data_IF_613234871082
#
_entry.id   IF_613234871082
#
_cell.length_a   1.000
_cell.length_b   1.000
_cell.length_c   1.000
_cell.angle_alpha   90.00
_cell.angle_beta   90.00
_cell.angle_gamma   90.00
#
_symmetry.space_group_name_H-M   'P 1'
#
loop_
_entity.id
_entity.type
_entity.pdbx_description
1 polymer ?
#
# COMPACT_ATOMS: atom_id res chain seq x y z
N UNK A 1 -36.78 -14.16 -43.50
CA UNK A 1 -35.87 -14.46 -42.75
C UNK A 1 -34.46 -13.88 -42.23
N UNK A 2 -34.60 -13.01 -42.24
CA UNK A 2 -33.18 -12.15 -42.33
C UNK A 2 -33.17 -11.26 -40.78
N UNK A 3 -34.09 -11.09 -40.08
CA UNK A 3 -33.89 -10.01 -39.03
C UNK A 3 -33.55 -10.96 -37.80
N UNK A 4 -33.73 -12.10 -37.74
CA UNK A 4 -33.48 -12.81 -36.39
C UNK A 4 -31.69 -12.63 -36.51
N UNK A 5 -31.10 -12.93 -37.36
CA UNK A 5 -29.46 -13.11 -37.48
C UNK A 5 -29.00 -11.66 -37.44
N UNK A 6 -29.63 -10.57 -37.65
CA UNK A 6 -28.92 -9.14 -37.30
C UNK A 6 -29.37 -8.86 -35.87
N UNK A 7 -30.47 -9.18 -35.21
CA UNK A 7 -30.12 -8.91 -33.84
C UNK A 7 -29.30 -9.83 -32.80
N UNK A 8 -28.98 -10.98 -33.36
CA UNK A 8 -27.75 -11.78 -32.46
C UNK A 8 -26.60 -11.25 -33.46
N UNK A 9 -26.58 -10.54 -33.95
CA UNK A 9 -25.22 -9.79 -34.25
C UNK A 9 -24.83 -8.87 -33.95
N UNK A 10 -26.40 -7.84 -33.59
CA UNK A 10 -26.16 -6.50 -32.76
C UNK A 10 -26.06 -6.66 -31.09
N UNK A 11 -26.47 -7.95 -30.43
CA UNK A 11 -26.26 -8.54 -29.25
C UNK A 11 -25.07 -9.00 -28.95
N UNK A 12 -24.41 -10.09 -30.15
CA UNK A 12 -22.83 -10.12 -29.72
C UNK A 12 -22.40 -9.12 -29.63
N UNK A 13 -22.06 -7.84 -30.61
CA UNK A 13 -21.18 -6.62 -30.61
C UNK A 13 -21.61 -6.36 -29.23
N UNK A 14 -22.87 -6.26 -28.87
CA UNK A 14 -22.62 -5.25 -27.28
C UNK A 14 -22.22 -6.21 -26.09
N UNK A 15 -22.09 -7.63 -26.11
CA UNK A 15 -21.43 -8.11 -25.47
C UNK A 15 -20.02 -7.61 -25.62
N UNK A 16 -19.65 -8.10 -27.18
CA UNK A 16 -18.13 -7.51 -26.97
C UNK A 16 -17.55 -6.34 -26.39
N UNK A 17 -18.49 -5.02 -26.00
CA UNK A 17 -17.72 -4.10 -25.96
C UNK A 17 -18.13 -4.13 -24.40
N UNK A 18 -19.27 -4.25 -23.59
CA UNK A 18 -19.75 -4.72 -22.06
C UNK A 18 -19.31 -4.90 -21.70
N UNK A 19 -18.45 -6.41 -22.10
CA UNK A 19 -18.07 -7.69 -21.37
C UNK A 19 -16.29 -7.29 -20.66
N UNK A 20 -15.65 -6.63 -21.65
CA UNK A 20 -14.24 -5.82 -21.08
C UNK A 20 -14.46 -4.66 -20.41
N UNK A 21 -15.39 -3.91 -20.60
CA UNK A 21 -15.34 -3.02 -19.46
C UNK A 21 -15.84 -3.23 -18.15
N UNK A 22 -17.00 -4.27 -17.75
CA UNK A 22 -17.01 -4.85 -16.73
C UNK A 22 -15.84 -5.39 -15.99
N UNK A 23 -15.04 -6.44 -16.74
CA UNK A 23 -14.34 -7.35 -16.45
C UNK A 23 -13.22 -5.97 -15.62
N UNK A 24 -12.79 -4.72 -16.35
CA UNK A 24 -12.05 -3.49 -16.31
C UNK A 24 -12.51 -3.30 -14.50
N UNK A 25 -13.77 -2.54 -14.81
CA UNK A 25 -14.41 -2.84 -13.25
C UNK A 25 -13.75 -3.75 -12.14
N UNK A 26 -14.38 -4.84 -12.27
CA UNK A 26 -13.64 -6.05 -11.62
C UNK A 26 -12.43 -6.03 -10.57
N UNK A 27 -11.75 -5.93 -11.67
CA UNK A 27 -9.88 -5.43 -11.46
C UNK A 27 -9.67 -4.62 -10.87
N UNK A 28 -10.89 -3.68 -11.59
CA UNK A 28 -10.44 -2.40 -10.58
C UNK A 28 -10.65 -2.55 -8.94
N UNK A 29 -11.92 -3.02 -8.62
CA UNK A 29 -12.14 -3.05 -7.21
C UNK A 29 -11.04 -4.04 -7.07
N UNK A 30 -10.82 -5.29 -7.33
CA UNK A 30 -9.95 -6.34 -6.55
C UNK A 30 -8.17 -5.83 -6.26
N UNK A 31 -8.02 -4.68 -7.37
CA UNK A 31 -6.72 -4.41 -7.22
C UNK A 31 -6.69 -3.12 -5.98
N UNK A 32 -7.58 -2.00 -5.73
CA UNK A 32 -8.08 -1.37 -5.29
C UNK A 32 -8.18 -1.86 -3.81
N UNK A 33 -9.13 -3.22 -3.30
CA UNK A 33 -9.12 -4.18 -2.62
C UNK A 33 -7.71 -4.46 -1.76
N UNK A 34 -6.59 -4.81 -2.40
CA UNK A 34 -5.54 -5.30 -1.83
C UNK A 34 -4.44 -3.99 -1.46
N UNK A 35 -4.52 -2.95 -2.49
CA UNK A 35 -3.94 -1.83 -2.04
C UNK A 35 -4.72 -1.37 -0.58
N UNK A 36 -5.57 -0.92 -0.50
CA UNK A 36 -6.24 -0.67 0.34
C UNK A 36 -6.07 -1.86 1.64
N UNK A 37 -6.32 -3.25 1.48
CA UNK A 37 -5.21 -3.69 2.58
C UNK A 37 -3.80 -3.61 2.95
N UNK A 38 -3.43 -3.80 1.84
CA UNK A 38 -1.73 -3.30 1.93
C UNK A 38 -1.31 -2.03 2.94
N UNK A 39 -2.12 -0.94 2.63
CA UNK A 39 -2.42 0.32 3.25
C UNK A 39 -2.71 0.08 4.88
N UNK A 40 -3.45 -0.47 5.01
CA UNK A 40 -4.20 -0.78 6.56
C UNK A 40 -2.83 -1.57 7.44
N UNK A 41 -2.07 -2.62 6.60
CA UNK A 41 -1.31 -3.35 7.23
C UNK A 41 0.06 -2.72 7.38
N UNK A 42 0.66 -1.62 6.50
CA UNK A 42 1.70 -0.47 6.56
C UNK A 42 1.56 0.27 7.94
N UNK A 43 0.38 0.93 7.92
CA UNK A 43 -0.21 2.18 9.29
C UNK A 43 -0.15 1.29 10.33
N UNK A 44 -0.54 0.00 10.42
CA UNK A 44 -0.70 -0.55 11.47
C UNK A 44 0.73 -0.87 12.39
N UNK A 45 1.59 -1.79 11.33
CA UNK A 45 2.52 -1.95 11.29
C UNK A 45 3.62 -0.41 11.58
N UNK A 46 3.66 0.38 11.45
CA UNK A 46 4.25 1.56 11.45
C UNK A 46 3.86 2.28 13.08
N UNK A 47 2.69 2.25 13.65
CA UNK A 47 2.07 2.48 14.90
C UNK A 47 2.84 1.38 15.85
N UNK A 48 2.76 0.13 15.73
CA UNK A 48 3.39 -0.75 16.50
C UNK A 48 5.00 -0.39 16.47
N UNK A 49 5.54 -0.23 15.32
CA UNK A 49 7.23 0.07 15.26
C UNK A 49 7.42 1.32 16.53
N UNK A 50 6.35 2.54 16.26
CA UNK A 50 6.54 3.23 16.79
C UNK A 50 6.38 3.33 18.19
N UNK A 51 5.16 2.47 19.11
CA UNK A 51 5.08 2.23 20.35
C UNK A 51 6.08 1.41 20.67
N UNK A 52 7.46 0.95 19.90
CA UNK A 52 8.46 0.06 20.58
C UNK A 52 9.36 1.15 20.51
N UNK A 53 9.54 1.82 19.65
CA UNK A 53 10.77 3.01 19.65
C UNK A 53 10.77 3.78 20.45
N UNK A 54 9.63 4.57 21.25
CA UNK A 54 9.83 5.18 22.33
C UNK A 54 9.92 4.71 23.44
N UNK A 55 9.94 3.59 23.74
CA UNK A 55 10.35 3.16 25.18
C UNK A 55 11.69 3.19 25.79
N UNK A 56 12.50 3.21 26.49
CA UNK A 56 13.97 3.82 26.69
C UNK A 56 14.91 2.31 26.68
N UNK A 57 15.85 2.85 25.80
CA UNK A 57 16.58 1.69 25.63
C UNK A 57 16.16 0.55 24.74
N UNK A 58 15.41 0.37 24.03
CA UNK A 58 14.92 -0.90 22.58
C UNK A 58 16.43 -1.11 22.47
N UNK A 59 16.50 -2.59 22.20
CA UNK A 59 17.36 -3.71 21.13
C UNK A 59 17.71 -3.01 20.22
N UNK A 60 18.97 -2.72 19.66
CA UNK A 60 19.17 -2.12 18.26
C UNK A 60 18.63 -3.01 17.06
N UNK A 61 17.86 -3.22 16.16
CA UNK A 61 17.44 -3.26 15.70
C UNK A 61 15.65 -4.07 15.71
N UNK A 62 15.77 -3.82 16.98
CA UNK A 62 13.88 -4.65 17.67
C UNK A 62 12.53 -4.04 16.67
N UNK A 63 12.87 -2.81 16.64
CA UNK A 63 11.62 -1.99 15.93
C UNK A 63 11.75 -2.12 14.60
N UNK A 64 12.87 -2.29 13.56
CA UNK A 64 12.76 -2.86 12.19
C UNK A 64 12.05 -4.13 12.30
N UNK A 65 13.05 -5.09 13.01
CA UNK A 65 12.53 -6.57 13.13
C UNK A 65 10.92 -6.83 13.40
N UNK A 66 10.45 -5.93 14.57
CA UNK A 66 8.80 -6.25 14.72
C UNK A 66 7.96 -5.52 13.46
N UNK A 67 8.09 -4.12 13.15
CA UNK A 67 7.38 -4.29 12.02
C UNK A 67 7.90 -4.50 10.75
N UNK A 68 8.68 -5.51 10.29
CA UNK A 68 8.96 -6.83 9.47
C UNK A 68 7.88 -7.81 9.64
N UNK A 69 7.65 -8.07 10.83
CA UNK A 69 7.18 -9.09 11.36
C UNK A 69 5.75 -9.03 10.63
N UNK A 70 5.34 -7.66 11.51
CA UNK A 70 3.65 -7.31 10.95
C UNK A 70 3.59 -7.38 10.04
N UNK A 71 4.34 -6.12 8.96
CA UNK A 71 4.12 -6.62 7.52
C UNK A 71 4.36 -8.05 6.91
N UNK A 72 4.85 -8.93 7.32
CA UNK A 72 4.73 -10.10 6.65
C UNK A 72 4.00 -11.11 7.20
N UNK A 73 3.15 -11.21 8.39
CA UNK A 73 2.24 -11.22 8.91
C UNK A 73 0.89 -10.79 8.19
N UNK A 74 0.70 -9.99 7.89
CA UNK A 74 -0.16 -8.80 6.88
C UNK A 74 0.03 -9.64 5.32
N UNK A 75 0.65 -10.25 5.23
CA UNK A 75 0.89 -10.91 3.73
C UNK A 75 1.42 -10.12 2.65
N UNK A 76 2.27 -9.10 3.28
CA UNK A 76 2.67 -8.17 2.41
C UNK A 76 4.11 -8.86 1.68
N UNK A 77 4.55 -8.98 0.48
CA UNK A 77 4.93 -10.14 -0.01
C UNK A 77 6.38 -9.85 -0.69
N UNK A 78 6.71 -8.46 -0.70
CA UNK A 78 8.01 -7.88 -1.27
C UNK A 78 8.32 -6.80 0.36
N UNK A 79 8.11 -7.58 1.84
CA UNK A 79 8.64 -6.77 2.71
C UNK A 79 9.78 -6.82 3.41
N UNK A 80 10.36 -5.23 3.24
CA UNK A 80 12.21 -6.07 3.75
C UNK A 80 12.79 -4.82 4.48
N UNK A 81 13.85 -5.14 5.63
CA UNK A 81 14.03 -3.73 6.40
C UNK A 81 14.20 -2.91 6.17
N UNK A 82 14.92 -3.32 4.61
CA UNK A 82 15.58 -1.33 3.91
C UNK A 82 14.02 -0.27 4.28
N UNK A 83 13.03 -0.95 3.80
CA UNK A 83 11.56 -0.15 3.46
C UNK A 83 11.24 0.91 4.98
N UNK A 84 11.77 0.40 6.15
CA UNK A 84 11.86 0.90 7.29
C UNK A 84 12.70 1.50 7.93
N UNK A 85 12.26 3.13 7.90
CA UNK A 85 13.13 4.02 9.01
C UNK A 85 12.54 4.57 9.82
N UNK A 86 13.68 4.56 11.32
CA UNK A 86 13.48 5.00 12.55
C UNK A 86 14.32 5.98 13.04
N UNK A 87 13.86 6.83 13.39
CA UNK A 87 14.19 7.97 13.35
C UNK A 87 13.75 8.23 15.31
N UNK A 88 14.71 8.54 16.25
CA UNK A 88 14.63 8.88 17.59
C UNK A 88 15.04 10.17 17.99
N UNK A 89 15.12 10.66 17.17
CA UNK A 89 15.54 12.20 17.40
C UNK A 89 14.55 13.02 16.96
N UNK A 90 13.33 12.85 16.77
CA UNK A 90 12.36 13.53 16.15
C UNK A 90 11.69 14.12 17.39
N UNK A 91 10.66 15.39 17.00
CA UNK A 91 10.03 16.02 17.93
C UNK A 91 8.73 16.47 17.59
N UNK A 92 7.35 16.44 18.54
CA UNK A 92 6.48 16.51 18.50
C UNK A 92 6.06 17.45 19.16
N UNK A 93 5.19 18.98 18.84
CA UNK A 93 4.41 19.94 19.60
C UNK A 93 3.01 19.27 20.52
N UNK A 94 3.38 19.64 21.74
CA UNK A 94 2.90 19.47 22.70
C UNK A 94 2.21 20.22 24.29
N UNK A 95 0.76 21.17 23.97
CA UNK A 95 0.98 22.63 24.31
C UNK A 95 1.79 23.96 24.12
N UNK A 96 2.07 23.33 23.06
CA UNK A 96 3.38 24.65 22.39
C UNK A 96 4.77 24.48 22.53
N UNK A 97 5.05 23.34 23.26
CA UNK A 97 6.05 22.85 24.11
C UNK A 97 6.83 21.84 22.88
N UNK A 98 8.22 22.02 22.13
CA UNK A 98 8.57 20.59 21.65
C UNK A 98 9.06 19.44 22.68
N UNK A 99 8.48 18.64 22.67
CA UNK A 99 9.06 16.99 23.55
C UNK A 99 9.50 16.09 22.26
N UNK A 100 10.86 15.50 22.97
CA UNK A 100 11.29 14.16 21.93
C UNK A 100 9.86 13.24 21.56
N UNK A 101 10.22 12.83 20.41
CA UNK A 101 9.50 11.91 20.09
C UNK A 101 10.20 10.93 19.00
N UNK A 102 10.01 9.86 19.01
CA UNK A 102 10.16 8.55 18.00
C UNK A 102 9.46 8.34 16.55
N UNK A 103 9.59 8.96 15.32
CA UNK A 103 9.11 8.30 14.14
C UNK A 103 9.61 7.23 13.28
N UNK A 104 8.71 6.22 12.77
CA UNK A 104 9.10 5.36 12.27
C UNK A 104 7.92 5.38 11.15
N UNK A 105 8.84 5.11 9.55
CA UNK A 105 8.50 5.34 8.35
C UNK A 105 8.36 4.37 7.63
N UNK A 106 7.65 4.07 6.65
CA UNK A 106 7.43 2.52 5.98
C UNK A 106 7.87 3.25 4.47
N UNK A 107 8.27 2.97 3.16
CA UNK A 107 8.28 2.70 2.34
C UNK A 107 8.04 1.79 1.31
N UNK A 108 6.56 1.14 0.94
CA UNK A 108 6.76 -0.16 0.75
C UNK A 108 6.19 -0.10 -1.22
N UNK A 109 7.08 -0.53 -1.62
CA UNK A 109 6.18 -0.38 -3.37
C UNK A 109 5.33 -1.38 -3.13
N UNK A 110 4.19 -0.88 -3.42
CA UNK A 110 3.25 -1.95 -4.23
C UNK A 110 2.90 -1.86 -5.62
N UNK A 111 2.39 -3.23 -6.05
CA UNK A 111 2.59 -3.64 -6.93
C UNK A 111 1.17 -3.72 -7.85
N UNK A 112 0.80 -3.22 -8.81
CA UNK A 112 -0.61 -4.09 -9.32
C UNK A 112 -0.21 -5.07 -10.20
N UNK A 113 -1.11 -6.11 -9.86
CA UNK A 113 -1.05 -7.72 -11.02
C UNK A 113 -1.66 -7.52 -12.11
N UNK A 114 -2.81 -6.88 -12.31
CA UNK A 114 -2.87 -6.96 -13.56
C UNK A 114 -3.20 -5.34 -14.01
N UNK A 115 -3.70 -4.49 -13.33
CA UNK A 115 -3.34 -2.87 -13.48
C UNK A 115 -2.57 -2.42 -14.57
N UNK A 116 -1.35 -3.13 -13.58
CA UNK A 116 0.07 -2.44 -14.13
C UNK A 116 0.24 -3.64 -15.49
N UNK A 117 0.44 -4.37 -15.95
CA UNK A 117 0.69 -4.75 -17.26
C UNK A 117 -0.28 -4.28 -18.48
N UNK A 118 -1.83 -4.29 -17.53
CA UNK A 118 -2.41 -3.34 -18.82
C UNK A 118 -2.04 -2.57 -19.13
N UNK A 119 -1.93 -1.66 -18.18
CA UNK A 119 -1.39 -0.19 -18.14
C UNK A 119 -0.51 0.21 -19.53
N UNK A 120 0.73 -1.15 -18.94
CA UNK A 120 2.48 -0.75 -20.37
C UNK A 120 1.55 -1.10 -21.44
N UNK A 121 0.75 -1.93 -21.70
CA UNK A 121 0.23 -2.15 -22.98
C UNK A 121 -0.17 -1.78 -23.85
N UNK A 122 -1.07 -0.53 -23.18
CA UNK A 122 -1.84 0.34 -23.53
C UNK A 122 -0.77 1.56 -24.06
N UNK A 123 -0.09 1.80 -22.97
CA UNK A 123 0.89 3.12 -22.85
C UNK A 123 2.17 2.71 -22.37
N UNK A 124 3.18 2.44 -23.16
CA UNK A 124 4.14 1.73 -22.59
C UNK A 124 5.44 2.54 -22.83
N UNK A 125 5.39 4.00 -22.98
CA UNK A 125 6.07 5.03 -22.94
C UNK A 125 6.00 5.62 -21.82
N UNK A 126 4.92 5.53 -20.49
CA UNK A 126 4.53 6.32 -19.81
C UNK A 126 4.61 5.71 -18.55
N UNK A 127 4.88 6.44 -17.19
CA UNK A 127 5.13 5.62 -16.34
C UNK A 127 3.89 5.01 -15.66
N UNK A 128 2.64 4.88 -16.40
CA UNK A 128 1.60 3.95 -15.86
C UNK A 128 1.74 2.85 -15.91
N UNK A 129 1.39 2.09 -14.57
CA UNK A 129 1.69 0.60 -14.10
C UNK A 129 2.87 0.62 -13.68
N UNK A 130 3.62 1.38 -13.46
CA UNK A 130 4.96 1.40 -12.09
C UNK A 130 4.69 0.56 -11.50
N UNK A 131 5.48 0.67 -10.23
CA UNK A 131 5.01 0.50 -8.63
C UNK A 131 4.55 1.64 -8.06
N UNK A 132 3.60 1.37 -7.30
CA UNK A 132 3.74 2.65 -6.24
C UNK A 132 4.03 2.98 -5.28
N UNK A 133 5.05 3.62 -4.62
CA UNK A 133 5.56 3.47 -3.41
C UNK A 133 4.41 4.11 -2.39
N UNK A 134 3.67 3.38 -1.53
CA UNK A 134 3.01 3.45 -0.43
C UNK A 134 4.15 4.13 1.22
N UNK A 135 3.56 4.98 1.28
CA UNK A 135 4.42 5.59 2.84
C UNK A 135 3.49 5.87 3.68
N UNK A 136 4.14 5.07 4.70
CA UNK A 136 3.23 4.96 6.34
C UNK A 136 4.13 5.36 7.22
N UNK A 137 3.39 6.07 8.07
CA UNK A 137 4.33 7.16 9.28
C UNK A 137 3.42 7.06 10.71
N UNK A 138 3.95 6.84 11.58
CA UNK A 138 3.60 6.79 12.89
C UNK A 138 4.28 7.89 13.76
N UNK A 139 4.41 8.94 14.26
CA UNK A 139 4.76 9.76 15.11
C UNK A 139 4.74 9.50 16.59
N UNK A 140 5.29 9.45 17.93
CA UNK A 140 4.91 8.88 19.43
C UNK A 140 5.86 9.68 19.96
N UNK A 141 5.55 10.31 21.20
CA UNK A 141 6.20 11.08 22.05
C UNK A 141 7.16 9.89 22.77
N UNK A 142 8.50 10.30 23.20
CA UNK A 142 9.17 9.52 23.94
C UNK A 142 8.84 8.92 25.51
N UNK A 143 9.00 8.03 26.26
CA UNK A 143 8.20 7.83 26.93
C UNK A 143 9.77 8.23 27.66
N UNK A 144 9.78 9.64 29.10
CA UNK A 144 10.66 10.02 29.74
C UNK A 144 10.47 8.83 31.24
N UNK A 145 12.15 8.72 31.66
CA UNK A 145 11.97 8.29 32.70
C UNK A 145 11.76 9.34 33.75
#
# INVERSE_FOLDING_TARGET
MTRIKSERGAALLEAALTIPMLLLVAVGIFEFGRAYQAWQVLTNAAREGARIAVLPDPTPGLVETRVLEYMQAGQLPDANADQIDVNRSDSITVNGAAKPASRVTIDYPFKFIVLGPVARLIAPTTSLGGDVVMRAQALMRNETN
#
